data_IF_112175325626
#
_entry.id   IF_112175325626
#
_cell.length_a   1.000
_cell.length_b   1.000
_cell.length_c   1.000
_cell.angle_alpha   90.00
_cell.angle_beta   90.00
_cell.angle_gamma   90.00
#
_symmetry.space_group_name_H-M   'P 1'
#
loop_
_entity.id
_entity.type
_entity.pdbx_description
1 polymer ?
#
# COMPACT_ATOMS: atom_id res chain seq x y z
N UNK A 1 -20.74 -7.28 10.46
CA UNK A 1 -19.59 -6.55 10.45
C UNK A 1 -18.35 -6.59 9.61
N UNK A 2 -18.20 -5.84 8.41
CA UNK A 2 -17.68 -5.95 7.34
C UNK A 2 -16.38 -5.40 7.44
N UNK A 3 -14.97 -6.21 7.69
CA UNK A 3 -14.01 -6.65 7.76
C UNK A 3 -12.96 -6.10 6.36
N UNK A 4 -11.97 -5.23 6.81
CA UNK A 4 -10.88 -5.54 5.45
C UNK A 4 -10.66 -6.46 4.45
N UNK A 5 -10.99 -6.77 3.59
CA UNK A 5 -11.18 -7.81 2.83
C UNK A 5 -9.66 -7.58 1.56
N UNK A 6 -8.34 -7.34 1.76
CA UNK A 6 -7.29 -7.36 0.52
C UNK A 6 -7.20 -8.05 -0.03
N UNK A 7 -7.47 -9.53 -0.45
CA UNK A 7 -7.94 -10.30 -1.52
C UNK A 7 -9.47 -9.65 -2.65
N UNK A 8 -10.86 -9.64 -1.57
CA UNK A 8 -11.66 -8.96 -2.62
C UNK A 8 -11.29 -7.49 -2.51
N UNK A 9 -10.88 -6.88 -2.39
CA UNK A 9 -10.51 -5.06 -2.78
C UNK A 9 -9.19 -5.91 -4.68
N UNK A 10 -8.53 -6.42 -4.03
CA UNK A 10 -7.47 -6.57 -5.46
C UNK A 10 -8.18 -7.05 -6.70
N UNK A 11 -8.97 -8.13 -6.02
CA UNK A 11 -9.24 -8.80 -7.01
C UNK A 11 -10.93 -7.81 -7.73
N UNK A 12 -11.11 -6.73 -7.29
CA UNK A 12 -12.25 -5.19 -7.52
C UNK A 12 -11.47 -4.95 -8.31
N UNK A 13 -9.87 -4.42 -8.63
CA UNK A 13 -9.19 -3.02 -9.06
C UNK A 13 -8.83 -3.38 -10.70
N UNK A 14 -10.14 -3.64 -11.46
CA UNK A 14 -10.07 -3.53 -12.65
C UNK A 14 -8.90 -3.27 -13.48
N UNK A 15 -7.92 -2.35 -12.99
CA UNK A 15 -7.05 -1.84 -14.29
C UNK A 15 -5.57 -3.11 -13.19
N UNK A 16 -5.39 -3.62 -12.56
CA UNK A 16 -4.61 -4.32 -12.44
C UNK A 16 -4.31 -5.55 -13.50
N UNK A 17 -3.29 -5.29 -13.72
CA UNK A 17 -2.63 -6.43 -15.36
C UNK A 17 -1.93 -7.20 -14.71
N UNK A 18 -1.57 -8.61 -14.90
CA UNK A 18 -0.64 -9.96 -14.40
C UNK A 18 1.13 -9.69 -14.40
N UNK A 19 1.40 -8.46 -15.20
CA UNK A 19 2.48 -8.32 -15.90
C UNK A 19 3.34 -7.21 -14.68
N UNK A 20 2.13 -6.31 -14.16
CA UNK A 20 2.48 -5.23 -13.60
C UNK A 20 3.68 -5.21 -12.17
N UNK A 21 4.25 -4.18 -12.16
CA UNK A 21 5.26 -4.23 -11.13
C UNK A 21 4.31 -3.56 -9.84
N UNK A 22 4.24 -4.39 -8.50
CA UNK A 22 3.87 -3.50 -7.23
C UNK A 22 4.69 -3.66 -6.20
N UNK A 23 4.57 -2.17 -5.50
CA UNK A 23 4.82 -2.64 -4.11
C UNK A 23 4.09 -2.22 -2.66
N UNK A 24 4.27 -3.02 -1.89
CA UNK A 24 3.09 -2.99 -0.57
C UNK A 24 4.22 -2.27 0.56
N UNK A 25 3.69 -1.33 0.90
CA UNK A 25 4.70 -0.68 1.43
C UNK A 25 3.96 -1.04 2.73
N UNK A 26 4.61 -1.33 3.90
CA UNK A 26 3.99 -1.67 5.59
C UNK A 26 3.66 -3.17 4.91
N UNK A 27 4.30 -4.22 4.71
CA UNK A 27 3.40 -5.00 3.95
C UNK A 27 3.25 -5.99 5.17
N UNK A 28 3.84 -5.76 6.29
CA UNK A 28 3.66 -6.82 7.81
C UNK A 28 3.65 -8.14 7.00
N UNK A 29 2.99 -9.21 7.70
CA UNK A 29 3.18 -10.57 7.34
C UNK A 29 2.51 -10.60 6.26
N UNK A 30 1.99 -10.38 5.23
CA UNK A 30 1.52 -10.45 3.84
C UNK A 30 0.24 -10.41 3.50
N UNK A 31 -0.36 -9.84 4.61
CA UNK A 31 -1.81 -9.81 4.06
C UNK A 31 -2.10 -8.80 2.80
N UNK A 32 -1.56 -7.96 2.08
CA UNK A 32 -1.74 -7.65 1.03
C UNK A 32 -1.13 -8.04 0.02
N UNK A 33 0.23 -8.76 0.27
CA UNK A 33 1.37 -8.54 -0.39
C UNK A 33 1.20 -10.15 -1.16
N UNK A 34 0.20 -11.07 -0.28
CA UNK A 34 0.16 -12.96 -0.83
C UNK A 34 -0.84 -12.00 -2.23
N UNK A 35 -1.96 -12.32 -1.73
CA UNK A 35 -3.28 -11.73 -2.68
C UNK A 35 -2.76 -11.05 -4.00
N UNK A 36 -1.87 -9.70 -3.86
CA UNK A 36 -1.51 -9.32 -4.75
C UNK A 36 -0.36 -9.71 -5.59
N UNK A 37 0.38 -10.77 -5.01
CA UNK A 37 1.67 -11.53 -5.63
C UNK A 37 0.97 -12.68 -6.53
N UNK A 38 -0.12 -13.01 -6.31
CA UNK A 38 -0.85 -14.09 -6.86
C UNK A 38 -2.10 -13.46 -7.99
N UNK A 39 -2.48 -12.32 -8.02
CA UNK A 39 -2.70 -11.40 -9.10
C UNK A 39 -2.21 -11.07 -9.87
N UNK A 40 -0.97 -10.74 -9.52
CA UNK A 40 0.48 -10.64 -10.38
C UNK A 40 1.33 -11.03 -10.93
N UNK A 41 0.69 -12.52 -11.29
CA UNK A 41 1.60 -13.31 -11.45
C UNK A 41 2.96 -13.90 -12.33
N UNK A 42 2.87 -12.88 -13.37
CA UNK A 42 3.32 -12.37 -14.77
C UNK A 42 4.78 -11.34 -14.14
N UNK A 43 4.07 -10.71 -13.19
CA UNK A 43 4.73 -9.66 -12.71
C UNK A 43 5.75 -9.59 -11.48
N UNK A 44 5.97 -8.59 -10.58
CA UNK A 44 6.59 -9.03 -9.46
C UNK A 44 6.17 -7.55 -8.52
N UNK A 45 6.07 -7.86 -7.00
CA UNK A 45 5.56 -7.28 -5.93
C UNK A 45 6.92 -6.99 -5.09
N UNK A 46 7.54 -5.93 -4.88
CA UNK A 46 8.41 -5.64 -3.39
C UNK A 46 7.09 -5.51 -2.36
N UNK A 47 7.86 -6.17 -1.26
CA UNK A 47 7.24 -5.93 0.26
C UNK A 47 8.14 -5.21 0.48
N UNK A 48 7.56 -3.65 1.17
CA UNK A 48 8.40 -3.27 2.18
C UNK A 48 8.21 -3.24 3.46
N UNK A 49 9.14 -3.72 4.66
CA UNK A 49 8.60 -2.80 5.91
C UNK A 49 9.66 -2.53 6.79
N UNK A 50 9.29 -2.13 7.77
CA UNK A 50 10.50 -1.74 8.80
C UNK A 50 10.78 -2.64 9.76
N UNK A 51 9.93 -3.67 10.08
CA UNK A 51 10.34 -5.00 10.94
C UNK A 51 10.57 -5.92 10.29
N UNK A 52 11.96 -6.91 10.52
CA UNK A 52 12.50 -7.59 10.19
C UNK A 52 11.90 -9.18 10.35
N UNK A 53 11.28 -9.37 11.94
CA UNK A 53 10.03 -9.77 12.16
C UNK A 53 8.84 -10.08 11.16
N UNK A 54 8.11 -9.15 10.71
CA UNK A 54 7.00 -9.03 9.73
C UNK A 54 7.61 -9.97 8.60
N UNK A 55 8.78 -9.09 7.85
CA UNK A 55 9.64 -9.85 6.76
C UNK A 55 9.58 -11.25 6.61
N UNK A 56 10.81 -11.82 7.72
CA UNK A 56 10.35 -13.33 7.95
C UNK A 56 8.67 -14.10 8.38
N UNK A 57 8.02 -13.32 8.79
CA UNK A 57 6.78 -14.11 8.63
C UNK A 57 6.32 -14.36 7.41
N UNK A 58 6.45 -13.03 6.28
CA UNK A 58 6.16 -13.47 4.95
C UNK A 58 6.95 -14.06 4.16
N UNK A 59 7.96 -14.21 4.51
CA UNK A 59 9.11 -15.24 3.90
C UNK A 59 8.43 -16.56 4.19
N UNK A 60 8.14 -17.07 5.43
CA UNK A 60 7.73 -18.06 5.35
C UNK A 60 6.37 -18.73 4.70
N UNK A 61 5.52 -17.49 4.78
CA UNK A 61 4.35 -17.62 4.19
C UNK A 61 4.16 -17.97 2.67
N UNK A 62 4.85 -17.03 2.09
CA UNK A 62 5.39 -17.53 0.58
C UNK A 62 5.80 -18.38 0.13
N UNK A 63 6.80 -19.33 1.02
CA UNK A 63 7.82 -20.60 0.46
C UNK A 63 6.54 -21.24 0.86
N UNK A 64 5.59 -21.40 2.18
CA UNK A 64 4.60 -22.46 1.83
C UNK A 64 3.34 -22.19 0.62
N UNK A 65 3.53 -20.95 0.40
CA UNK A 65 2.32 -21.15 -0.82
C UNK A 65 3.02 -21.34 -2.08
N UNK A 66 4.50 -21.28 -2.15
CA UNK A 66 4.92 -21.08 -3.46
C UNK A 66 5.15 -20.05 -4.42
N UNK A 67 5.26 -19.42 -4.04
CA UNK A 67 5.03 -17.34 -4.97
C UNK A 67 6.30 -17.14 -4.25
N UNK A 68 7.35 -16.79 -5.55
CA UNK A 68 8.32 -16.80 -6.32
C UNK A 68 8.89 -15.29 -6.58
N UNK A 69 7.39 -14.16 -6.90
CA UNK A 69 7.32 -13.30 -7.63
C UNK A 69 6.97 -11.81 -6.52
N UNK A 70 7.99 -12.38 -5.31
CA UNK A 70 8.24 -10.89 -4.03
C UNK A 70 9.27 -10.88 -4.08
N UNK A 71 9.95 -9.90 -4.04
CA UNK A 71 10.93 -9.48 -3.18
C UNK A 71 11.49 -8.56 -2.13
N UNK A 72 11.53 -8.98 -0.99
CA UNK A 72 11.18 -8.45 0.57
C UNK A 72 12.47 -7.77 0.74
N UNK A 73 11.99 -6.36 1.39
CA UNK A 73 12.93 -4.79 1.31
C UNK A 73 13.12 -4.71 2.84
N UNK A 74 13.51 -4.71 3.69
CA UNK A 74 13.60 -3.95 5.18
C UNK A 74 13.77 -2.73 5.02
N UNK A 75 13.38 -1.85 5.07
CA UNK A 75 13.65 -0.29 4.79
C UNK A 75 12.41 0.45 5.53
N UNK A 76 13.15 1.83 6.33
CA UNK A 76 12.44 2.63 6.43
C UNK A 76 11.72 3.50 5.18
N UNK A 77 10.45 3.41 4.98
CA UNK A 77 10.01 4.47 3.98
C UNK A 77 10.11 5.84 4.02
N UNK A 78 9.91 6.48 5.05
CA UNK A 78 10.09 7.71 5.62
C UNK A 78 11.66 8.07 5.41
N UNK A 79 12.45 7.17 5.14
CA UNK A 79 14.05 7.10 4.73
C UNK A 79 14.48 6.88 3.00
N UNK A 80 13.33 6.80 2.61
CA UNK A 80 13.08 5.75 1.38
C UNK A 80 13.72 4.91 1.22
N UNK A 81 13.37 4.10 -0.06
CA UNK A 81 14.08 2.70 -0.22
C UNK A 81 14.56 2.19 -1.28
N UNK A 82 15.37 1.34 -1.21
CA UNK A 82 16.04 0.86 -2.81
C UNK A 82 15.21 0.74 -3.90
N UNK A 83 14.64 1.41 -4.48
CA UNK A 83 13.79 1.32 -5.71
C UNK A 83 13.56 2.30 -6.52
N UNK A 84 14.32 2.08 -7.98
CA UNK A 84 14.51 3.12 -8.64
C UNK A 84 13.17 4.06 -8.94
N UNK A 85 13.02 5.04 -9.10
CA UNK A 85 12.46 6.42 -9.74
C UNK A 85 11.62 5.63 -10.93
N UNK A 86 10.51 5.73 -11.09
CA UNK A 86 9.55 5.08 -12.51
C UNK A 86 9.33 3.76 -12.06
N UNK A 87 9.46 3.42 -11.27
CA UNK A 87 9.68 1.59 -11.81
C UNK A 87 8.68 1.14 -11.22
N UNK A 88 7.97 1.85 -10.69
CA UNK A 88 6.47 1.20 -10.02
C UNK A 88 5.09 1.27 -10.35
N UNK A 89 4.36 0.41 -11.42
CA UNK A 89 2.86 0.27 -11.59
C UNK A 89 1.57 0.62 -10.65
N UNK A 90 1.89 0.17 -9.80
CA UNK A 90 1.04 -0.15 -8.66
C UNK A 90 1.79 -0.02 -7.04
N UNK A 91 1.36 0.87 -6.34
CA UNK A 91 1.22 0.77 -4.56
C UNK A 91 0.19 0.76 -4.06
N UNK A 92 0.83 -0.22 -2.84
CA UNK A 92 -0.68 0.14 -1.35
C UNK A 92 0.32 0.79 -0.50
N UNK A 93 -0.36 1.21 0.24
CA UNK A 93 -0.49 2.02 1.68
C UNK A 93 -1.63 1.70 2.50
N UNK A 94 -1.28 0.27 3.28
CA UNK A 94 -2.54 -0.04 4.39
C UNK A 94 -2.04 -0.13 5.72
N UNK A 95 -3.19 1.39 6.42
CA UNK A 95 -2.73 1.19 7.45
C UNK A 95 -1.21 1.73 8.23
N UNK A 96 -0.48 2.44 7.26
CA UNK A 96 0.77 2.94 7.02
C UNK A 96 0.62 4.54 7.51
N UNK A 97 -0.21 5.36 7.15
CA UNK A 97 -0.15 6.98 7.35
C UNK A 97 -0.49 7.26 8.71
N UNK A 98 -1.24 6.37 9.68
CA UNK A 98 -1.96 6.87 10.91
C UNK A 98 -0.70 5.98 12.17
N UNK A 99 0.63 5.47 11.36
CA UNK A 99 1.83 5.04 11.96
C UNK A 99 2.96 5.95 11.90
N UNK A 100 3.21 6.40 10.61
CA UNK A 100 4.02 7.58 10.00
C UNK A 100 4.50 8.94 10.80
N UNK A 101 5.66 9.13 11.56
CA UNK A 101 5.75 10.58 11.50
C UNK A 101 5.48 11.41 10.75
N UNK A 102 5.85 11.64 9.35
CA UNK A 102 6.33 12.43 8.39
C UNK A 102 5.24 11.72 6.97
N UNK A 103 4.10 12.09 7.11
CA UNK A 103 3.19 11.31 6.04
C UNK A 103 3.82 11.94 4.47
N UNK A 104 4.06 13.23 4.28
CA UNK A 104 4.39 14.21 3.50
C UNK A 104 5.93 13.07 2.56
N UNK A 105 6.76 12.98 3.40
CA UNK A 105 7.86 12.24 3.09
C UNK A 105 7.60 10.63 2.34
N UNK A 106 6.65 9.77 3.22
CA UNK A 106 6.08 8.62 2.66
C UNK A 106 5.00 8.99 1.38
N UNK A 107 4.50 9.81 0.76
CA UNK A 107 3.97 10.15 -0.46
C UNK A 107 4.86 10.70 -1.61
N UNK A 108 5.78 11.56 -1.40
CA UNK A 108 7.09 11.86 -1.93
C UNK A 108 7.43 10.78 -2.63
N UNK A 109 8.37 9.63 -1.49
CA UNK A 109 8.50 8.91 -1.60
C UNK A 109 8.00 7.41 -2.80
N UNK A 110 6.52 7.81 -2.54
CA UNK A 110 5.66 6.51 -3.09
C UNK A 110 5.77 7.27 -4.15
N UNK A 111 5.70 8.57 -4.83
CA UNK A 111 5.09 9.28 -5.88
C UNK A 111 6.61 9.14 -6.93
N UNK A 112 8.02 8.97 -5.67
CA UNK A 112 9.11 9.12 -6.68
C UNK A 112 9.54 7.79 -7.55
N UNK A 113 8.63 6.52 -6.94
CA UNK A 113 8.92 5.46 -7.40
C UNK A 113 7.89 4.70 -8.09
N UNK A 114 6.70 5.29 -8.29
CA UNK A 114 5.72 5.34 -9.03
C UNK A 114 6.15 5.80 -10.28
N UNK A 115 5.74 5.02 -11.49
CA UNK A 115 5.73 5.27 -12.70
C UNK A 115 4.63 6.58 -13.18
N UNK A 116 4.82 7.16 -14.27
CA UNK A 116 3.39 7.70 -14.99
C UNK A 116 2.46 6.93 -15.19
N UNK A 117 1.25 7.29 -15.19
CA UNK A 117 0.16 7.08 -15.06
C UNK A 117 0.13 5.87 -13.92
N UNK A 118 1.10 5.85 -12.92
CA UNK A 118 0.78 4.52 -11.94
C UNK A 118 -0.06 4.93 -10.84
N UNK A 119 -0.49 3.78 -10.20
CA UNK A 119 -1.63 4.30 -9.10
C UNK A 119 -1.25 3.97 -7.64
N UNK A 120 -1.90 4.75 -6.78
CA UNK A 120 -1.46 4.52 -5.24
C UNK A 120 -2.69 4.44 -4.52
N UNK A 121 -3.09 3.14 -4.39
CA UNK A 121 -4.06 2.62 -3.25
C UNK A 121 -3.58 3.24 -1.85
N UNK A 122 -4.67 3.86 -1.51
CA UNK A 122 -4.35 4.38 0.24
C UNK A 122 -5.32 3.64 1.30
N UNK A 123 -5.31 2.97 2.14
CA UNK A 123 -5.80 2.47 2.74
C UNK A 123 -5.90 2.79 4.30
N UNK A 124 -6.62 3.95 4.84
CA UNK A 124 -6.23 4.01 6.51
C UNK A 124 -7.52 3.93 7.06
N UNK A 125 -7.59 4.47 8.89
CA UNK A 125 -8.34 4.66 9.75
C UNK A 125 -9.39 5.63 9.00
N UNK A 126 -10.78 5.50 9.39
CA UNK A 126 -11.32 6.35 9.26
C UNK A 126 -11.58 6.66 10.76
N UNK A 127 -11.44 8.16 11.29
CA UNK A 127 -12.05 9.06 12.80
C UNK A 127 -13.30 8.88 13.04
N UNK A 128 -13.34 7.68 14.04
CA UNK A 128 -14.73 7.34 14.15
C UNK A 128 -14.69 7.68 15.83
N UNK A 129 -15.51 7.95 16.43
CA UNK A 129 -15.64 8.42 17.87
C UNK A 129 -15.75 6.71 18.99
N UNK A 130 -14.86 6.64 19.36
CA UNK A 130 -14.43 5.47 20.17
C UNK A 130 -13.87 4.66 19.66
N UNK A 131 -13.41 4.25 18.54
CA UNK A 131 -12.80 3.11 18.09
C UNK A 131 -11.67 3.49 16.95
N UNK A 132 -10.57 2.41 17.74
CA UNK A 132 -9.45 2.12 16.56
C UNK A 132 -8.42 3.27 17.12
N UNK A 133 -7.49 3.74 16.38
CA UNK A 133 -6.17 4.79 16.67
C UNK A 133 -6.41 6.15 16.86
N UNK A 134 -7.85 6.16 17.31
CA UNK A 134 -8.07 8.41 17.34
C UNK A 134 -7.26 8.83 17.21
N UNK A 135 -6.39 9.08 17.85
CA UNK A 135 -5.54 10.58 18.40
C UNK A 135 -4.70 10.04 17.19
N UNK A 136 -4.33 9.08 15.88
CA UNK A 136 -3.49 8.93 15.45
C UNK A 136 -3.84 9.13 13.61
N UNK A 137 -5.44 8.73 13.10
CA UNK A 137 -6.21 8.37 12.84
C UNK A 137 -5.98 9.78 11.48
N UNK A 138 -6.17 10.03 10.50
CA UNK A 138 -5.43 11.14 9.72
C UNK A 138 -7.26 11.18 8.90
N UNK A 139 -7.57 12.44 8.77
CA UNK A 139 -8.63 12.56 8.07
C UNK A 139 -8.67 12.76 6.38
N UNK A 140 -9.20 11.73 5.78
CA UNK A 140 -9.27 11.48 4.29
C UNK A 140 -8.69 13.02 3.49
N UNK A 141 -9.95 13.76 3.51
CA UNK A 141 -9.48 15.46 2.93
C UNK A 141 -8.43 15.40 3.53
N UNK A 142 -8.22 15.39 3.89
CA UNK A 142 -5.89 15.98 4.58
C UNK A 142 -5.00 14.51 3.79
N UNK A 143 -5.85 13.53 3.86
CA UNK A 143 -4.87 12.95 2.95
C UNK A 143 -4.80 13.35 1.19
N UNK A 144 -5.43 13.42 0.67
CA UNK A 144 -5.77 14.05 -0.48
C UNK A 144 -5.59 15.68 -0.84
N UNK A 145 -5.53 16.40 0.03
CA UNK A 145 -4.58 17.89 -0.10
C UNK A 145 -3.34 17.66 0.22
N UNK A 146 -2.51 16.69 1.16
CA UNK A 146 -1.06 16.17 1.16
C UNK A 146 -0.78 15.37 -0.55
N UNK A 147 -1.89 14.65 -0.67
CA UNK A 147 -1.25 14.01 -1.88
C UNK A 147 -1.52 14.94 -3.36
N UNK A 148 -2.11 15.55 -2.98
CA UNK A 148 -2.19 16.71 -4.53
C UNK A 148 -0.70 17.16 -4.51
N UNK A 149 -0.20 17.95 -3.44
CA UNK A 149 1.14 18.50 -3.48
C UNK A 149 2.19 17.98 -4.36
N UNK A 150 1.95 16.66 -4.09
CA UNK A 150 2.92 15.87 -5.19
C UNK A 150 2.46 15.29 -6.20
N UNK A 151 1.59 15.66 -7.03
CA UNK A 151 1.33 15.52 -8.12
C UNK A 151 0.45 14.35 -8.10
N UNK A 152 0.13 14.08 -7.47
CA UNK A 152 -1.17 12.48 -7.25
C UNK A 152 -2.69 12.69 -7.30
N UNK A 153 -3.41 12.76 -8.44
CA UNK A 153 -4.95 13.10 -8.39
C UNK A 153 -5.61 12.06 -8.30
N UNK A 154 -6.41 12.13 -6.84
CA UNK A 154 -8.12 11.19 -6.88
C UNK A 154 -8.17 10.93 -8.04
N UNK A 155 -8.33 9.01 -8.03
CA UNK A 155 -9.62 9.00 -9.56
C UNK A 155 -10.50 8.48 -9.03
N UNK A 156 -10.13 7.76 -7.56
CA UNK A 156 -11.35 6.98 -6.55
C UNK A 156 -11.42 6.99 -5.47
N UNK A 157 -12.65 6.83 -5.16
CA UNK A 157 -12.83 7.00 -3.38
C UNK A 157 -13.81 6.09 -3.54
N UNK A 158 -13.42 4.91 -1.89
CA UNK A 158 -14.65 3.86 -1.39
C UNK A 158 -14.60 3.56 0.17
N UNK A 159 -15.11 3.06 0.28
CA UNK A 159 -15.36 2.55 1.78
C UNK A 159 -14.62 0.67 2.27
N UNK A 160 -13.91 1.06 2.74
CA UNK A 160 -13.02 -0.34 2.79
C UNK A 160 -13.75 -0.76 3.93
N UNK A 161 -14.30 -1.52 4.32
CA UNK A 161 -14.89 -2.06 5.35
C UNK A 161 -16.01 -0.82 6.20
N UNK A 162 -16.27 -1.04 7.33
CA UNK A 162 -16.71 -0.19 8.50
C UNK A 162 -15.98 0.99 9.01
N UNK A 163 -14.19 0.21 9.11
CA UNK A 163 -13.69 1.39 10.08
C UNK A 163 -12.28 2.54 8.91
N UNK A 164 -12.68 1.74 7.75
CA UNK A 164 -11.26 2.23 6.71
C UNK A 164 -11.75 3.04 5.23
N UNK A 165 -11.44 4.17 5.55
CA UNK A 165 -11.44 4.81 3.74
C UNK A 165 -10.47 4.32 2.87
N UNK A 166 -10.85 4.03 1.51
CA UNK A 166 -9.84 3.79 0.53
C UNK A 166 -9.82 5.13 -0.63
N UNK A 167 -8.99 5.36 -0.69
CA UNK A 167 -8.27 6.33 -1.89
C UNK A 167 -7.38 5.65 -3.03
N UNK A 168 -7.69 5.59 -4.42
CA UNK A 168 -7.25 5.43 -5.47
C UNK A 168 -6.29 6.64 -6.33
N UNK A 169 -5.16 7.42 -6.22
CA UNK A 169 -4.82 7.90 -6.59
C UNK A 169 -4.06 7.62 -7.96
N UNK A 170 -3.48 8.66 -8.59
CA UNK A 170 -2.66 8.31 -10.12
C UNK A 170 -1.71 9.49 -10.23
N UNK A 171 -0.87 8.81 -11.07
CA UNK A 171 0.67 10.06 -10.88
C UNK A 171 0.39 10.95 -12.14
#
# INVERSE_FOLDING_TARGET
>A
MMFLNPKQIIDNLSFLDSHMIACDIGSGSGGWTIPLAKKLENGKVYAVDIKEEALSALRSKLDDERIFNVELLLADIEKGVKIADNTIDFIILSNVLFEVEDKKKVLAESQRILKSNGRLLIIDWKKLNNIGAQDKAVLKENVIDMASQFNLKLKEQFDSGNYHFALVFEK
#
